data_IF_546487296191
#
_entry.id   IF_546487296191
#
_cell.length_a   1.000
_cell.length_b   1.000
_cell.length_c   1.000
_cell.angle_alpha   90.00
_cell.angle_beta   90.00
_cell.angle_gamma   90.00
#
_symmetry.space_group_name_H-M   'P 1'
#
loop_
_entity.id
_entity.type
_entity.pdbx_description
1 polymer ?
#
# COMPACT_ATOMS: atom_id res chain seq x y z
N UNK A 1 -16.35 7.92 10.39
CA UNK A 1 -14.69 8.59 10.29
C UNK A 1 -13.85 8.00 9.79
N UNK A 2 -13.21 7.55 8.71
CA UNK A 2 -12.21 7.30 8.43
C UNK A 2 -11.28 8.75 8.74
N UNK A 3 -10.29 8.38 10.32
CA UNK A 3 -9.04 9.52 10.60
C UNK A 3 -8.13 9.68 9.58
N UNK A 4 -7.89 11.03 9.24
CA UNK A 4 -7.10 11.68 8.71
C UNK A 4 -6.75 11.11 7.05
N UNK A 5 -7.28 11.68 6.34
CA UNK A 5 -7.01 11.52 4.76
C UNK A 5 -5.63 12.20 4.30
N UNK A 6 -4.56 11.91 4.96
CA UNK A 6 -3.41 12.18 4.99
C UNK A 6 -2.67 11.65 3.61
N UNK A 7 -2.83 10.21 4.26
CA UNK A 7 -2.05 8.95 3.56
C UNK A 7 -2.54 8.91 2.36
N UNK A 8 -3.72 9.05 1.88
CA UNK A 8 -3.98 8.74 0.41
C UNK A 8 -3.62 10.07 -0.42
N UNK A 9 -3.91 11.60 0.23
CA UNK A 9 -3.38 12.93 -0.56
C UNK A 9 -1.66 12.69 -0.72
N UNK A 10 -1.25 12.17 0.64
CA UNK A 10 0.11 12.01 0.35
C UNK A 10 0.71 11.13 -0.68
N UNK A 11 -0.05 9.79 -1.14
CA UNK A 11 -0.55 8.57 -2.32
C UNK A 11 -0.54 9.43 -3.57
N UNK A 12 -1.47 10.23 -3.68
CA UNK A 12 -1.85 11.28 -4.87
C UNK A 12 -0.69 12.35 -5.18
N UNK A 13 -0.36 12.90 -4.73
CA UNK A 13 1.32 13.86 -4.98
C UNK A 13 1.90 13.21 -5.27
N UNK A 14 2.48 12.06 -4.31
CA UNK A 14 3.70 11.20 -4.86
C UNK A 14 3.62 10.99 -6.13
N UNK A 15 2.41 10.33 -6.68
CA UNK A 15 2.33 9.14 -8.36
C UNK A 15 1.90 10.31 -9.30
N UNK A 16 1.80 11.42 -8.77
CA UNK A 16 1.27 13.26 -9.65
C UNK A 16 2.88 13.45 -10.10
N UNK A 17 4.00 13.76 -9.13
CA UNK A 17 5.00 14.24 -9.12
C UNK A 17 5.78 13.02 -10.10
N UNK A 18 5.36 11.73 -9.97
CA UNK A 18 6.25 11.25 -10.26
C UNK A 18 5.87 9.80 -12.15
N UNK A 19 5.96 10.90 -13.02
CA UNK A 19 4.95 10.23 -14.31
C UNK A 19 5.82 9.06 -14.72
N UNK A 20 5.96 7.70 -14.85
CA UNK A 20 6.91 6.72 -15.11
C UNK A 20 7.12 5.60 -14.16
N UNK A 21 6.55 6.18 -13.34
CA UNK A 21 7.06 5.21 -12.12
C UNK A 21 6.00 3.73 -12.04
N UNK A 22 6.87 2.76 -11.53
CA UNK A 22 6.39 1.44 -10.87
C UNK A 22 4.83 1.15 -11.10
N UNK A 23 4.15 0.44 -11.28
CA UNK A 23 2.49 0.02 -11.51
C UNK A 23 2.28 0.05 -9.70
N UNK A 24 3.64 -0.86 -9.16
CA UNK A 24 3.56 -1.35 -7.83
C UNK A 24 3.45 -0.34 -6.85
N UNK A 25 2.44 -0.01 -6.03
CA UNK A 25 2.43 0.65 -5.19
C UNK A 25 2.05 -0.11 -3.90
N UNK A 26 2.98 -0.30 -2.83
CA UNK A 26 2.56 -0.64 -1.46
C UNK A 26 2.20 0.07 -0.54
N UNK A 27 0.90 0.02 0.22
CA UNK A 27 0.66 0.96 1.33
C UNK A 27 1.32 0.44 2.84
N UNK A 28 2.11 0.70 3.28
CA UNK A 28 2.29 0.54 4.68
C UNK A 28 1.79 1.40 5.80
N UNK A 29 0.90 0.68 6.82
CA UNK A 29 -0.12 1.23 7.45
C UNK A 29 -0.47 1.05 9.09
N UNK A 30 -1.16 1.60 9.99
CA UNK A 30 -0.93 1.15 11.07
C UNK A 30 -2.49 0.82 11.48
N UNK A 31 -3.65 1.32 10.50
CA UNK A 31 -4.87 0.91 11.00
C UNK A 31 -4.83 -0.89 10.96
N UNK A 32 -5.87 -1.60 11.38
CA UNK A 32 -6.04 -2.54 11.65
C UNK A 32 -6.16 -3.52 10.76
N UNK A 33 -6.08 -4.68 10.47
CA UNK A 33 -5.72 -5.79 9.12
C UNK A 33 -6.91 -5.85 8.44
N UNK A 34 -8.29 -5.86 9.44
CA UNK A 34 -9.72 -5.75 8.03
C UNK A 34 -9.53 -4.64 7.75
N UNK A 35 -9.17 -3.33 7.59
CA UNK A 35 -9.11 -2.60 7.39
C UNK A 35 -7.85 -1.89 6.26
N UNK A 36 -7.65 -2.34 6.36
CA UNK A 36 -6.11 -2.50 5.68
C UNK A 36 -6.12 -2.60 3.79
N UNK A 37 -7.12 -3.77 3.52
CA UNK A 37 -7.08 -3.90 2.48
C UNK A 37 -8.00 -2.78 1.90
N UNK A 38 -9.69 -2.42 2.60
CA UNK A 38 -10.22 -1.66 2.45
C UNK A 38 -9.57 0.02 1.49
N UNK A 39 -8.79 0.13 2.53
CA UNK A 39 -7.91 1.88 2.44
C UNK A 39 -6.90 1.19 1.24
N UNK A 40 -6.46 0.38 1.01
CA UNK A 40 -5.58 -0.15 -0.12
C UNK A 40 -6.04 -0.21 -1.63
N UNK A 41 -7.35 -0.82 -1.53
CA UNK A 41 -8.77 -0.48 -2.38
C UNK A 41 -8.77 0.81 -2.94
N UNK A 42 -9.22 1.41 -1.91
CA UNK A 42 -9.28 3.06 -2.17
C UNK A 42 -8.70 3.86 -2.60
N UNK A 43 -6.75 3.91 -2.17
CA UNK A 43 -5.80 4.40 -3.31
C UNK A 43 -5.70 3.50 -4.67
N UNK A 44 -5.99 2.44 -4.98
CA UNK A 44 -5.63 1.95 -5.85
C UNK A 44 -4.29 1.11 -5.85
N UNK A 45 -3.93 1.14 -4.76
CA UNK A 45 -2.98 -0.04 -4.01
C UNK A 45 -2.29 -1.35 -4.57
N UNK A 46 -1.57 -2.02 -5.02
CA UNK A 46 -0.96 -2.90 -5.41
C UNK A 46 -0.45 -4.10 -4.31
N UNK A 47 -0.52 -3.30 -3.21
CA UNK A 47 -0.22 -4.23 -2.25
C UNK A 47 -0.15 -3.59 -0.78
N UNK A 48 -0.70 -4.64 0.26
CA UNK A 48 -1.21 -3.45 1.92
C UNK A 48 -0.24 -4.23 2.73
N UNK A 49 0.49 -3.36 3.76
CA UNK A 49 1.11 -4.28 4.81
C UNK A 49 0.81 -3.40 6.08
N UNK A 50 0.21 -3.97 7.07
CA UNK A 50 -0.38 -3.75 8.57
C UNK A 50 0.44 -3.93 9.34
N UNK A 51 0.77 -2.49 10.13
CA UNK A 51 2.10 -2.43 11.36
C UNK A 51 1.58 -3.27 12.49
N UNK A 52 1.76 -3.84 13.15
CA UNK A 52 3.38 -4.34 13.63
C UNK A 52 3.72 -5.49 12.21
N UNK A 53 5.09 -5.26 11.11
CA UNK A 53 4.89 -6.85 10.59
C UNK A 53 6.15 -7.02 10.55
N UNK A 54 6.93 -7.83 10.56
CA UNK A 54 8.22 -8.25 10.36
C UNK A 54 9.13 -8.41 8.64
N UNK A 55 10.12 -8.70 8.49
CA UNK A 55 10.61 -8.67 7.64
C UNK A 55 10.27 -9.82 6.62
N UNK A 56 9.84 -10.64 6.80
CA UNK A 56 9.83 -12.02 5.88
C UNK A 56 8.11 -11.15 5.30
N UNK A 57 7.43 -11.11 6.28
CA UNK A 57 6.07 -10.64 5.60
C UNK A 57 5.94 -9.33 4.63
N UNK A 58 7.28 -8.56 5.17
CA UNK A 58 7.54 -6.92 4.06
C UNK A 58 7.90 -8.07 2.58
N UNK A 59 9.04 -9.08 2.78
CA UNK A 59 9.37 -9.92 1.78
C UNK A 59 8.31 -10.42 0.97
N UNK A 60 8.01 -11.22 1.49
CA UNK A 60 6.24 -11.75 0.89
C UNK A 60 5.24 -11.12 -0.04
N UNK A 61 5.10 -9.64 0.58
CA UNK A 61 4.61 -8.99 0.05
C UNK A 61 5.05 -8.26 -1.50
N UNK A 62 6.41 -7.81 -1.39
CA UNK A 62 7.47 -7.59 -2.36
C UNK A 62 7.25 -8.59 -3.77
N UNK A 63 7.36 -9.77 -3.21
CA UNK A 63 7.58 -10.79 -4.13
C UNK A 63 5.93 -11.31 -4.75
N UNK A 64 5.37 -10.71 -4.01
CA UNK A 64 4.01 -11.29 -4.58
C UNK A 64 3.08 -10.03 -5.47
N UNK A 65 3.63 -8.71 -5.49
CA UNK A 65 3.92 -7.35 -6.04
C UNK A 65 4.54 -7.71 -7.06
N UNK A 66 5.59 -7.91 -6.80
CA UNK A 66 6.58 -7.36 -7.97
C UNK A 66 6.41 -9.28 -9.24
N UNK A 67 5.61 -9.75 -8.74
CA UNK A 67 5.68 -11.23 -9.32
C UNK A 67 4.23 -11.91 -9.25
N UNK A 68 3.24 -11.16 -9.71
CA UNK A 68 2.04 -12.17 -9.62
C UNK A 68 2.26 -13.08 -10.54
N UNK A 69 1.72 -14.23 -9.66
CA UNK A 69 1.63 -15.65 -10.55
C UNK A 69 2.63 -16.36 -10.17
N UNK A 70 3.86 -16.61 -9.27
CA UNK A 70 4.51 -17.20 -8.85
C UNK A 70 4.53 -18.16 -8.01
#
# INVERSE_FOLDING_TARGET
QLGNTNGIDAYKKAVASSPGWSPHVCLMTAVPPAKAETLARSCNATGVLAKPFDMDEMLALAERVLRPGA
#
